data_IF_675496087091
#
_entry.id   IF_675496087091
#
_cell.length_a   1.000
_cell.length_b   1.000
_cell.length_c   1.000
_cell.angle_alpha   90.00
_cell.angle_beta   90.00
_cell.angle_gamma   90.00
#
_symmetry.space_group_name_H-M   'P 1'
#
loop_
_entity.id
_entity.type
_entity.pdbx_description
1 polymer ?
#
# COMPACT_ATOMS: atom_id res chain seq x y z
N UNK A 1 -25.76 -31.21 -15.53
CA UNK A 1 -25.84 -29.85 -15.08
C UNK A 1 -26.33 -29.36 -13.79
N UNK A 2 -25.04 -29.13 -12.96
CA UNK A 2 -25.10 -28.70 -11.88
C UNK A 2 -25.87 -27.54 -11.23
N UNK A 3 -26.99 -27.85 -10.52
CA UNK A 3 -28.22 -26.70 -10.06
C UNK A 3 -26.87 -26.25 -8.88
N UNK A 4 -26.51 -25.16 -8.84
CA UNK A 4 -26.35 -23.59 -8.02
C UNK A 4 -27.38 -23.34 -7.79
N UNK A 5 -27.66 -23.91 -6.44
CA UNK A 5 -28.80 -23.48 -5.33
C UNK A 5 -28.35 -22.52 -4.74
N UNK A 6 -28.72 -20.93 -5.11
CA UNK A 6 -28.36 -19.68 -5.03
C UNK A 6 -29.55 -19.72 -3.71
N UNK A 7 -29.00 -20.35 -2.56
CA UNK A 7 -29.45 -20.28 -1.10
C UNK A 7 -29.27 -18.31 -1.19
N UNK A 8 -30.66 -17.19 -1.20
CA UNK A 8 -30.83 -16.51 -1.40
C UNK A 8 -30.67 -16.10 0.31
N UNK A 9 -29.94 -16.11 1.11
CA UNK A 9 -29.23 -16.17 2.73
C UNK A 9 -29.77 -14.44 2.58
N UNK A 10 -30.61 -14.15 3.82
CA UNK A 10 -30.88 -12.87 4.46
C UNK A 10 -29.73 -12.52 4.77
N UNK A 11 -28.87 -11.27 3.85
CA UNK A 11 -27.77 -10.86 4.20
C UNK A 11 -28.12 -10.02 5.56
N UNK A 12 -28.73 -9.58 5.72
CA UNK A 12 -29.56 -8.69 7.00
C UNK A 12 -29.39 -9.41 8.43
N UNK A 13 -29.41 -10.79 8.01
CA UNK A 13 -28.77 -11.44 9.87
C UNK A 13 -26.80 -12.55 9.29
N UNK A 14 -26.48 -12.23 8.41
CA UNK A 14 -25.22 -12.28 8.52
C UNK A 14 -24.03 -11.75 9.00
N UNK A 15 -23.61 -12.94 10.12
CA UNK A 15 -22.95 -11.93 11.04
C UNK A 15 -21.26 -12.82 10.68
N UNK A 16 -20.37 -11.89 10.37
CA UNK A 16 -19.15 -12.47 9.87
C UNK A 16 -17.91 -12.09 11.01
N UNK A 17 -16.72 -13.27 10.94
CA UNK A 17 -16.12 -13.11 11.69
C UNK A 17 -14.99 -12.27 11.58
N UNK A 18 -14.34 -10.74 12.66
CA UNK A 18 -13.18 -10.39 12.14
C UNK A 18 -12.02 -11.10 12.40
N UNK A 19 -10.83 -11.36 11.01
CA UNK A 19 -9.66 -12.05 11.53
C UNK A 19 -8.79 -11.39 12.56
N UNK A 20 -9.32 -10.24 12.69
CA UNK A 20 -8.11 -9.11 13.73
C UNK A 20 -8.50 -9.08 14.84
N UNK A 21 -9.89 -8.53 15.06
CA UNK A 21 -10.71 -8.40 16.32
C UNK A 21 -10.89 -9.96 16.73
N UNK A 22 -11.18 -10.55 15.98
CA UNK A 22 -12.29 -12.10 16.49
C UNK A 22 -13.43 -11.62 16.35
N UNK A 23 -13.95 -10.40 16.51
CA UNK A 23 -15.67 -10.00 17.22
C UNK A 23 -16.42 -10.26 15.54
N UNK A 24 -17.86 -11.14 16.11
CA UNK A 24 -18.86 -11.68 15.17
C UNK A 24 -19.58 -10.06 15.05
N UNK A 25 -19.87 -9.65 13.64
CA UNK A 25 -20.39 -7.98 13.38
C UNK A 25 -20.86 -8.45 12.14
N UNK A 26 -22.07 -7.76 11.95
CA UNK A 26 -22.98 -7.79 10.58
C UNK A 26 -22.20 -7.53 9.49
N UNK A 27 -22.57 -7.95 8.01
CA UNK A 27 -21.77 -8.19 6.92
C UNK A 27 -21.75 -6.27 6.59
N UNK A 28 -22.27 -5.94 6.97
CA UNK A 28 -21.70 -4.36 6.50
C UNK A 28 -20.61 -3.27 7.29
N UNK A 29 -20.39 -4.05 8.53
CA UNK A 29 -19.11 -3.54 8.74
C UNK A 29 -17.60 -4.16 7.93
N UNK A 30 -17.98 -4.64 7.30
CA UNK A 30 -16.72 -5.07 6.37
C UNK A 30 -17.30 -5.05 4.97
N UNK A 31 -15.85 -4.32 3.95
CA UNK A 31 -16.34 -3.57 2.62
C UNK A 31 -16.48 -4.76 1.70
N UNK A 32 -17.53 -4.47 0.83
CA UNK A 32 -17.93 -5.36 -0.37
C UNK A 32 -16.71 -5.99 -1.34
N UNK A 33 -16.02 -6.75 -0.77
CA UNK A 33 -14.34 -7.71 -1.29
C UNK A 33 -15.07 -9.10 -1.29
N UNK A 34 -15.17 -9.37 -2.62
CA UNK A 34 -14.72 -10.97 -2.76
C UNK A 34 -13.50 -11.44 -2.16
N UNK A 35 -13.51 -12.07 -0.92
CA UNK A 35 -12.41 -13.02 -0.71
C UNK A 35 -12.53 -14.15 0.23
N UNK A 36 -11.58 -15.11 0.44
CA UNK A 36 -11.69 -15.99 1.93
C UNK A 36 -12.20 -15.28 2.89
N UNK A 37 -13.26 -16.17 3.33
CA UNK A 37 -14.35 -15.84 5.16
C UNK A 37 -12.56 -15.68 5.92
N UNK A 38 -11.60 -16.39 5.82
CA UNK A 38 -10.39 -16.70 6.57
C UNK A 38 -9.46 -15.28 6.48
N UNK A 39 -9.80 -14.26 5.78
CA UNK A 39 -9.24 -13.30 5.50
C UNK A 39 -10.11 -11.61 5.80
N UNK A 40 -10.83 -11.99 6.40
CA UNK A 40 -11.88 -11.06 6.24
C UNK A 40 -11.89 -10.12 7.50
N UNK A 41 -11.42 -8.91 6.88
CA UNK A 41 -10.93 -7.26 8.46
C UNK A 41 -12.31 -6.50 8.66
N UNK A 42 -12.76 -6.69 9.36
CA UNK A 42 -13.92 -5.12 9.32
C UNK A 42 -13.00 -3.71 8.99
N UNK A 43 -14.06 -3.12 9.08
CA UNK A 43 -13.68 -1.31 9.05
C UNK A 43 -13.08 -0.79 10.26
N UNK A 44 -13.11 -1.32 11.44
CA UNK A 44 -12.83 -0.28 12.32
C UNK A 44 -11.64 -1.47 12.57
N UNK A 45 -10.86 -2.13 12.08
CA UNK A 45 -9.47 -2.66 12.10
C UNK A 45 -8.62 -2.38 10.98
N UNK A 46 -9.27 -1.85 10.21
CA UNK A 46 -8.14 -0.95 9.06
C UNK A 46 -7.64 0.33 9.53
N UNK A 47 -6.71 0.40 9.36
CA UNK A 47 -5.80 1.79 9.13
C UNK A 47 -6.03 2.51 7.84
N UNK A 48 -5.86 3.60 7.51
CA UNK A 48 -5.81 4.76 6.37
C UNK A 48 -4.02 4.63 6.11
N UNK A 49 -4.09 4.43 5.05
CA UNK A 49 -2.68 4.33 4.15
C UNK A 49 -2.57 6.10 3.52
N UNK A 50 -2.08 6.83 4.21
CA UNK A 50 -1.55 8.09 3.65
C UNK A 50 -0.81 8.39 2.26
N UNK A 51 -0.23 7.25 1.65
CA UNK A 51 0.24 7.08 0.43
C UNK A 51 -0.80 6.95 -0.67
N UNK A 52 -1.74 5.97 -0.31
CA UNK A 52 -2.86 5.41 -1.79
C UNK A 52 -4.07 5.95 -0.87
N UNK A 53 -4.41 6.86 0.02
CA UNK A 53 -5.93 6.77 0.72
C UNK A 53 -6.46 5.60 0.54
N UNK A 54 -6.19 4.60 0.94
CA UNK A 54 -6.91 3.08 0.80
C UNK A 54 -6.76 2.64 2.68
N UNK A 55 -8.30 2.16 2.55
CA UNK A 55 -8.05 1.51 4.22
C UNK A 55 -7.67 -0.26 3.78
N UNK A 56 -6.19 -0.10 5.15
CA UNK A 56 -5.59 -1.89 4.27
C UNK A 56 -5.85 -2.34 5.77
N UNK A 57 -6.05 -3.52 6.25
CA UNK A 57 -5.38 -4.47 7.68
C UNK A 57 -4.19 -3.92 8.31
N UNK A 58 -4.52 -3.99 9.21
CA UNK A 58 -2.75 -3.59 9.85
C UNK A 58 -1.47 -4.43 9.66
N UNK A 59 -2.02 -5.96 9.45
CA UNK A 59 -0.81 -6.59 8.05
C UNK A 59 -0.63 -6.08 7.27
N UNK A 60 -0.75 -4.87 6.64
CA UNK A 60 -0.45 -4.11 6.07
C UNK A 60 0.89 -2.93 6.09
N UNK A 61 1.30 -3.03 7.19
CA UNK A 61 1.62 -2.13 7.87
C UNK A 61 2.92 -2.71 8.63
N UNK A 62 4.20 -2.67 8.54
CA UNK A 62 5.14 -3.15 8.82
C UNK A 62 5.62 -2.42 9.90
N UNK A 63 5.68 -1.30 9.87
CA UNK A 63 5.94 -0.17 10.90
C UNK A 63 4.80 0.15 11.98
N UNK A 64 5.47 -0.35 12.91
CA UNK A 64 4.03 -0.02 13.89
C UNK A 64 3.36 1.60 14.23
N UNK A 65 4.55 2.14 13.57
CA UNK A 65 4.25 3.74 13.54
C UNK A 65 3.78 4.50 11.99
N UNK A 66 4.11 3.77 10.94
CA UNK A 66 4.12 3.97 9.86
C UNK A 66 2.34 4.23 9.49
N UNK A 67 2.20 5.17 8.94
CA UNK A 67 0.30 5.92 8.40
C UNK A 67 0.89 5.18 6.90
N UNK A 68 1.40 4.71 6.26
CA UNK A 68 1.90 4.39 4.80
C UNK A 68 1.51 2.73 4.78
N UNK A 69 1.42 2.32 4.04
CA UNK A 69 1.35 1.04 3.43
C UNK A 69 2.71 0.32 3.10
N UNK A 70 2.66 -0.97 2.86
CA UNK A 70 4.05 -2.07 2.39
C UNK A 70 4.25 -1.52 1.20
N UNK A 71 2.92 -1.46 0.44
CA UNK A 71 2.84 -1.46 -1.31
C UNK A 71 2.89 -0.25 -1.39
N UNK A 72 3.21 1.00 -0.84
CA UNK A 72 3.16 2.32 -0.76
C UNK A 72 4.51 2.88 -0.56
N UNK A 73 5.37 2.06 0.48
CA UNK A 73 6.47 2.13 1.34
C UNK A 73 7.43 1.98 -0.34
N UNK A 74 6.82 0.38 -0.69
CA UNK A 74 7.67 -0.11 -2.01
C UNK A 74 7.69 0.70 -3.30
N UNK A 75 6.44 1.69 -3.41
CA UNK A 75 6.58 2.42 -4.36
C UNK A 75 7.71 3.57 -4.01
N UNK A 76 7.43 4.06 -2.54
CA UNK A 76 8.55 5.22 -2.65
C UNK A 76 9.89 5.03 -2.83
N UNK A 77 10.39 3.81 -2.50
CA UNK A 77 11.42 2.96 -2.69
C UNK A 77 12.00 3.03 -3.78
N UNK A 78 11.38 2.44 -4.81
CA UNK A 78 11.28 2.77 -6.50
C UNK A 78 11.48 3.89 -7.17
N UNK A 79 10.53 4.81 -6.91
CA UNK A 79 10.43 6.28 -7.03
C UNK A 79 12.05 7.15 -6.57
N UNK A 80 12.63 6.86 -5.63
CA UNK A 80 14.03 6.51 -5.10
C UNK A 80 15.20 6.06 -6.01
N UNK A 81 14.49 5.14 -6.57
CA UNK A 81 16.06 4.93 -7.58
C UNK A 81 15.55 5.11 -9.19
N UNK A 82 14.16 4.96 -9.30
CA UNK A 82 13.78 4.95 -11.19
C UNK A 82 13.25 6.24 -11.24
N UNK A 83 13.94 6.55 -12.16
CA UNK A 83 13.66 7.77 -12.73
C UNK A 83 12.27 7.80 -13.17
N UNK A 84 11.98 6.66 -13.87
CA UNK A 84 10.08 6.64 -14.72
C UNK A 84 9.69 6.95 -13.62
N UNK A 85 9.88 6.02 -12.03
CA UNK A 85 8.66 6.07 -11.57
C UNK A 85 8.27 7.50 -10.79
N UNK A 86 9.72 8.03 -10.94
CA UNK A 86 9.88 9.93 -9.70
C UNK A 86 9.23 11.17 -10.68
N UNK A 87 9.17 10.31 -12.67
CA UNK A 87 9.33 11.37 -13.31
C UNK A 87 8.66 10.93 -14.51
N UNK A 88 7.26 10.23 -13.96
CA UNK A 88 6.51 9.22 -15.21
C UNK A 88 6.17 9.96 -16.48
N UNK A 89 6.13 11.55 -16.25
CA UNK A 89 6.44 12.56 -17.57
C UNK A 89 7.43 12.12 -18.71
N UNK A 90 8.47 11.64 -18.18
CA UNK A 90 9.77 10.92 -19.42
C UNK A 90 9.24 9.95 -19.98
N UNK A 91 7.98 9.41 -20.03
CA UNK A 91 7.75 8.28 -20.74
C UNK A 91 7.09 8.95 -21.84
N UNK A 92 6.64 9.87 -21.76
CA UNK A 92 5.89 10.37 -23.07
C UNK A 92 7.04 10.99 -24.11
N UNK A 93 7.05 10.31 -25.12
CA UNK A 93 7.41 10.42 -26.63
C UNK A 93 7.98 12.02 -26.78
N UNK A 94 6.86 12.69 -26.33
CA UNK A 94 7.30 14.35 -26.27
C UNK A 94 7.70 15.14 -25.62
N UNK A 95 8.26 14.61 -24.68
CA UNK A 95 8.54 15.23 -23.70
C UNK A 95 10.27 15.68 -23.71
N UNK A 96 9.75 17.10 -23.56
CA UNK A 96 11.47 18.11 -23.71
C UNK A 96 12.38 17.66 -22.39
N UNK A 97 12.36 16.36 -21.95
CA UNK A 97 13.15 16.61 -20.65
C UNK A 97 14.05 14.89 -20.87
N UNK A 98 15.10 15.68 -20.59
CA UNK A 98 16.18 14.30 -21.02
C UNK A 98 16.18 13.36 -19.64
N UNK A 99 15.83 11.86 -20.12
CA UNK A 99 16.24 11.18 -18.82
C UNK A 99 17.46 10.97 -18.20
N UNK A 100 18.57 11.15 -18.89
CA UNK A 100 20.08 11.31 -18.56
C UNK A 100 20.56 11.83 -17.43
N UNK A 101 19.60 13.53 -17.93
CA UNK A 101 19.71 14.74 -16.92
C UNK A 101 19.37 14.19 -15.47
N UNK A 102 17.80 13.82 -15.64
CA UNK A 102 17.16 13.38 -13.82
C UNK A 102 17.61 11.67 -13.42
N UNK A 103 18.44 11.18 -14.60
CA UNK A 103 19.30 10.30 -13.67
C UNK A 103 20.82 11.03 -13.06
N UNK A 104 20.82 12.43 -13.55
CA UNK A 104 22.03 13.38 -12.52
C UNK A 104 21.55 13.47 -11.40
N UNK A 105 20.39 13.91 -11.19
CA UNK A 105 19.76 14.59 -9.94
C UNK A 105 19.79 14.13 -9.12
N UNK A 106 19.15 12.60 -9.62
CA UNK A 106 18.77 11.25 -8.54
C UNK A 106 19.96 10.95 -7.82
N UNK A 107 20.94 10.73 -8.22
CA UNK A 107 22.52 10.57 -8.39
C UNK A 107 23.20 11.51 -7.19
N UNK A 108 22.51 12.96 -7.56
CA UNK A 108 23.30 14.11 -6.78
C UNK A 108 22.58 14.00 -5.45
N UNK A 109 21.53 13.59 -5.42
CA UNK A 109 20.37 13.55 -4.20
C UNK A 109 20.72 12.76 -3.16
N UNK A 110 21.28 11.58 -3.75
CA UNK A 110 21.95 10.27 -3.14
C UNK A 110 23.34 10.76 -2.47
N UNK A 111 24.27 11.42 -2.70
CA UNK A 111 25.34 12.02 -2.67
C UNK A 111 25.14 13.03 -1.55
N UNK A 112 24.35 13.77 -1.07
CA UNK A 112 24.16 14.55 -0.53
C UNK A 112 23.27 14.22 0.99
N UNK A 113 22.50 13.04 0.87
CA UNK A 113 21.34 12.77 1.93
C UNK A 113 22.85 11.92 2.70
N UNK A 114 23.98 11.78 2.18
CA UNK A 114 24.99 11.23 3.08
C UNK A 114 25.56 11.60 4.34
N UNK A 115 25.50 11.48 5.49
CA UNK A 115 26.29 12.57 6.06
C UNK A 115 27.98 12.35 6.69
N UNK A 116 28.42 13.47 6.76
CA UNK A 116 29.90 13.32 6.92
C UNK A 116 30.59 12.31 8.04
N UNK A 117 31.28 11.13 7.10
CA UNK A 117 31.70 10.73 8.33
C UNK A 117 32.70 11.22 8.95
N UNK A 118 32.91 11.30 10.61
CA UNK A 118 33.99 11.62 11.47
C UNK A 118 35.11 11.42 11.01
N UNK A 119 36.12 12.45 10.73
CA UNK A 119 37.26 11.94 10.47
C UNK A 119 37.93 11.48 12.03
N UNK A 120 38.47 9.90 12.44
CA UNK A 120 38.62 9.93 13.32
C UNK A 120 40.57 10.15 13.45
N UNK A 121 41.34 11.01 14.18
CA UNK A 121 42.52 11.15 13.90
C UNK A 121 43.38 10.01 14.55
N UNK A 122 44.33 9.10 13.80
CA UNK A 122 45.15 8.45 14.42
C UNK A 122 46.06 7.99 15.37
#
# INVERSE_FOLDING_TARGET
MFHTAFLAASKRHLRLRCFQCTRLLPSEHFPKRSGPLNTLVCVGCKEMCFGCGLRQPRSSFSDAGSNICDRCLAKQHVAQENVYFRYPILTYRACPFSVEEARGELCQEAQQEKPPLPCMPR
#
